data_IF_596478423518
#
_entry.id   IF_596478423518
#
_cell.length_a   1.000
_cell.length_b   1.000
_cell.length_c   1.000
_cell.angle_alpha   90.00
_cell.angle_beta   90.00
_cell.angle_gamma   90.00
#
_symmetry.space_group_name_H-M   'P 1'
#
loop_
_entity.id
_entity.type
_entity.pdbx_description
1 polymer ?
#
# COMPACT_ATOMS: atom_id res chain seq x y z
N UNK A 1 -5.37 -56.52 20.74
CA UNK A 1 -5.26 -55.86 19.42
C UNK A 1 -6.06 -55.79 18.46
N UNK A 2 -6.18 -54.41 17.90
CA UNK A 2 -6.77 -54.09 16.83
C UNK A 2 -8.17 -53.70 16.99
N UNK A 3 -8.14 -52.68 16.02
CA UNK A 3 -7.76 -51.90 14.85
C UNK A 3 -8.93 -50.85 14.85
N UNK A 4 -8.72 -49.57 14.98
CA UNK A 4 -7.99 -48.53 14.06
C UNK A 4 -8.74 -48.20 12.97
N UNK A 5 -10.18 -48.89 12.88
CA UNK A 5 -11.09 -48.44 11.03
C UNK A 5 -12.58 -47.73 12.08
N UNK A 6 -12.75 -47.18 12.35
CA UNK A 6 -13.93 -45.94 12.06
C UNK A 6 -13.96 -44.48 12.87
N UNK A 7 -13.34 -43.57 11.47
CA UNK A 7 -13.59 -42.59 11.57
C UNK A 7 -14.87 -41.63 11.49
N UNK A 8 -15.62 -41.27 12.74
CA UNK A 8 -17.12 -40.94 12.24
C UNK A 8 -17.09 -39.43 11.93
N UNK A 9 -18.29 -39.28 11.07
CA UNK A 9 -18.87 -37.83 10.93
C UNK A 9 -18.58 -36.76 9.46
N UNK A 10 -19.71 -36.26 8.78
CA UNK A 10 -19.79 -35.88 7.55
C UNK A 10 -18.79 -34.42 7.56
N UNK A 11 -17.59 -33.79 7.45
CA UNK A 11 -16.99 -32.88 6.69
C UNK A 11 -16.49 -33.45 5.61
N UNK A 12 -16.48 -32.70 4.67
CA UNK A 12 -15.85 -32.92 3.17
C UNK A 12 -15.08 -33.31 3.04
N UNK A 13 -14.74 -35.05 2.38
CA UNK A 13 -13.36 -35.84 2.28
C UNK A 13 -12.70 -35.31 1.64
N UNK A 14 -13.15 -34.21 0.66
CA UNK A 14 -12.10 -33.66 0.08
C UNK A 14 -10.97 -33.13 0.78
N UNK A 15 -11.48 -32.17 2.11
CA UNK A 15 -10.28 -31.11 2.62
C UNK A 15 -9.23 -32.14 2.98
N UNK A 16 -9.69 -33.23 3.81
CA UNK A 16 -8.98 -33.88 4.32
C UNK A 16 -8.26 -34.18 3.50
N UNK A 17 -8.50 -34.93 2.39
CA UNK A 17 -7.63 -35.54 1.24
C UNK A 17 -6.78 -34.65 0.57
N UNK A 18 -7.07 -33.08 0.65
CA UNK A 18 -6.23 -32.73 -0.13
C UNK A 18 -4.89 -32.20 0.81
N UNK A 19 -5.14 -32.33 2.21
CA UNK A 19 -4.17 -31.78 3.50
C UNK A 19 -2.90 -32.60 2.86
N UNK A 20 -3.86 -34.08 3.26
CA UNK A 20 -2.91 -35.45 2.83
C UNK A 20 -2.40 -36.03 1.83
N UNK A 21 -2.81 -35.23 0.12
CA UNK A 21 -2.29 -35.04 -0.76
C UNK A 21 -1.06 -34.39 -0.79
N UNK A 22 -1.35 -33.23 -0.44
CA UNK A 22 0.01 -32.08 -0.54
C UNK A 22 1.07 -32.22 0.71
N UNK A 23 0.42 -33.31 1.60
CA UNK A 23 1.65 -33.71 3.01
C UNK A 23 2.37 -34.80 1.91
N UNK A 24 1.88 -35.55 1.55
CA UNK A 24 2.38 -36.74 0.44
C UNK A 24 3.51 -36.25 -0.31
N UNK A 25 2.86 -35.31 -1.25
CA UNK A 25 3.89 -35.01 -2.18
C UNK A 25 4.82 -34.07 -1.81
N UNK A 26 4.57 -33.30 -0.53
CA UNK A 26 5.95 -32.34 -0.21
C UNK A 26 7.09 -33.31 0.61
N UNK A 27 6.51 -34.70 1.25
CA UNK A 27 7.92 -35.90 1.88
C UNK A 27 7.98 -36.43 0.18
N UNK A 28 7.33 -36.62 -0.52
CA UNK A 28 7.62 -37.23 -1.82
C UNK A 28 9.07 -36.75 -2.76
N UNK A 29 9.02 -35.26 -2.90
CA UNK A 29 10.01 -33.96 -3.26
C UNK A 29 11.06 -33.99 -2.34
N UNK A 30 10.60 -34.34 -0.73
CA UNK A 30 11.78 -34.16 0.01
C UNK A 30 12.72 -35.60 -0.12
N UNK A 31 11.82 -36.71 -0.39
CA UNK A 31 12.74 -37.79 -0.71
C UNK A 31 13.52 -37.92 -1.63
N UNK A 32 13.25 -37.26 -3.06
CA UNK A 32 13.81 -37.34 -4.60
C UNK A 32 14.95 -36.48 -4.14
N UNK A 33 15.07 -34.97 -3.39
CA UNK A 33 16.11 -34.03 -3.09
C UNK A 33 17.09 -35.02 -2.30
N UNK A 34 16.75 -35.50 -1.06
CA UNK A 34 17.42 -36.48 -0.53
C UNK A 34 18.56 -37.51 -1.87
N UNK A 35 17.63 -38.02 -2.45
CA UNK A 35 18.32 -39.73 -3.54
C UNK A 35 19.36 -38.55 -4.36
N UNK A 36 18.53 -37.56 -4.96
CA UNK A 36 19.33 -36.42 -5.88
C UNK A 36 20.81 -36.01 -5.38
N UNK A 37 20.48 -35.81 -3.95
CA UNK A 37 21.95 -35.17 -3.22
C UNK A 37 22.84 -36.19 -2.91
N UNK A 38 22.28 -37.70 -2.38
CA UNK A 38 22.89 -38.37 -1.92
C UNK A 38 23.13 -39.39 -2.76
N UNK A 39 23.04 -39.15 -4.24
CA UNK A 39 23.41 -39.72 -5.39
C UNK A 39 23.92 -39.05 -6.24
N UNK A 40 24.51 -37.64 -6.42
CA UNK A 40 25.17 -36.99 -7.25
C UNK A 40 26.72 -36.68 -5.99
N UNK A 41 26.51 -36.89 -4.64
CA UNK A 41 27.49 -36.98 -4.32
C UNK A 41 28.59 -38.05 -3.85
N UNK A 42 29.13 -38.52 -5.19
CA UNK A 42 29.89 -39.29 -4.90
C UNK A 42 30.63 -39.51 -6.42
N UNK A 43 31.97 -39.42 -6.24
CA UNK A 43 33.48 -39.07 -6.85
C UNK A 43 34.38 -37.83 -7.19
N UNK A 44 35.36 -37.39 -6.65
CA UNK A 44 36.55 -38.52 -6.22
C UNK A 44 37.65 -38.13 -7.08
N UNK A 45 38.48 -37.42 -6.72
CA UNK A 45 39.63 -36.21 -7.65
C UNK A 45 40.37 -37.19 -8.48
N UNK A 46 41.02 -36.79 -9.26
CA UNK A 46 42.28 -37.34 -10.08
C UNK A 46 42.72 -36.11 -11.10
N UNK A 47 43.83 -35.27 -10.39
CA UNK A 47 45.01 -34.69 -11.09
C UNK A 47 45.29 -35.60 -11.74
N UNK A 48 46.14 -34.87 -13.09
CA UNK A 48 46.75 -35.56 -14.20
C UNK A 48 47.19 -34.24 -15.22
N UNK A 49 48.37 -33.63 -15.33
CA UNK A 49 49.17 -32.89 -15.94
C UNK A 49 49.06 -33.43 -17.18
N UNK A 50 49.10 -33.06 -18.73
CA UNK A 50 49.95 -33.40 -19.46
C UNK A 50 48.76 -32.64 -20.71
N UNK A 51 49.81 -31.60 -21.39
CA UNK A 51 50.03 -31.27 -23.16
C UNK A 51 48.61 -31.10 -23.85
N UNK A 52 49.18 -29.98 -24.33
CA UNK A 52 48.57 -28.87 -25.73
C UNK A 52 47.57 -29.66 -26.41
N UNK A 53 46.53 -29.20 -26.98
CA UNK A 53 45.96 -28.79 -28.42
C UNK A 53 45.13 -27.43 -28.33
N UNK A 54 46.01 -26.35 -28.89
CA UNK A 54 45.14 -24.79 -29.53
C UNK A 54 43.96 -25.21 -29.92
N UNK A 55 42.67 -24.54 -29.98
CA UNK A 55 42.04 -23.78 -31.10
C UNK A 55 41.04 -23.00 -29.79
N UNK A 56 41.53 -21.01 -30.60
CA UNK A 56 41.12 -19.86 -29.71
C UNK A 56 39.84 -19.88 -30.88
N UNK A 57 38.94 -18.83 -30.00
CA UNK A 57 37.71 -18.09 -30.76
C UNK A 57 38.19 -16.81 -30.24
N UNK A 58 38.02 -15.89 -31.14
CA UNK A 58 38.63 -14.75 -30.58
C UNK A 58 37.74 -13.73 -29.53
N UNK A 59 38.16 -12.65 -28.62
CA UNK A 59 37.10 -11.63 -28.18
C UNK A 59 37.13 -10.70 -29.09
N UNK A 60 35.94 -9.54 -29.11
CA UNK A 60 35.64 -9.18 -29.77
C UNK A 60 36.54 -7.81 -29.40
N UNK A 61 36.76 -6.69 -30.60
CA UNK A 61 37.52 -5.47 -30.64
C UNK A 61 36.59 -4.55 -30.12
N UNK A 62 37.42 -3.97 -29.32
CA UNK A 62 37.06 -2.10 -28.92
C UNK A 62 37.89 -1.60 -29.70
N UNK A 63 37.30 -0.87 -30.65
CA UNK A 63 38.31 0.24 -31.39
C UNK A 63 38.26 1.43 -30.51
N UNK A 64 39.39 2.10 -29.86
CA UNK A 64 39.75 3.66 -29.79
C UNK A 64 39.56 4.40 -30.93
N UNK A 65 39.10 5.69 -30.58
CA UNK A 65 39.00 6.71 -31.22
C UNK A 65 39.79 7.78 -31.17
N UNK A 66 40.36 8.20 -32.68
CA UNK A 66 41.33 8.65 -32.51
C UNK A 66 41.54 10.01 -31.24
N UNK A 67 42.32 10.55 -30.55
CA UNK A 67 42.91 11.99 -29.99
C UNK A 67 42.97 12.92 -31.14
N UNK A 68 42.78 14.46 -31.08
CA UNK A 68 42.34 15.47 -31.96
C UNK A 68 43.53 16.57 -30.87
N UNK A 69 44.01 16.71 -30.61
CA UNK A 69 44.68 17.84 -29.65
C UNK A 69 44.04 19.12 -30.21
N UNK A 70 43.78 20.28 -29.80
CA UNK A 70 43.40 21.95 -30.06
C UNK A 70 44.34 22.33 -28.42
N UNK A 71 44.97 23.59 -29.56
CA UNK A 71 45.78 24.52 -28.45
C UNK A 71 44.79 25.57 -27.84
N UNK A 72 44.80 25.84 -26.61
CA UNK A 72 44.79 26.89 -25.74
C UNK A 72 45.59 28.71 -26.49
N UNK A 73 44.38 29.37 -26.61
CA UNK A 73 44.55 30.86 -27.21
C UNK A 73 44.06 31.46 -26.54
N UNK A 74 44.24 32.36 -25.18
CA UNK A 74 43.55 33.31 -24.63
C UNK A 74 43.55 34.54 -25.38
N UNK A 75 43.22 34.95 -25.71
CA UNK A 75 43.52 36.94 -25.87
C UNK A 75 42.13 37.50 -26.29
N UNK A 76 41.86 38.62 -25.24
CA UNK A 76 41.07 40.13 -26.07
C UNK A 76 42.34 40.63 -26.22
N UNK A 77 41.79 41.85 -27.29
CA UNK A 77 41.96 42.92 -27.48
C UNK A 77 40.88 44.10 -28.10
N UNK A 78 39.59 44.64 -27.57
CA UNK A 78 39.92 46.21 -28.15
C UNK A 78 39.40 46.44 -29.06
N UNK A 79 38.82 47.86 -29.49
CA UNK A 79 38.13 48.89 -30.00
C UNK A 79 37.41 48.52 -31.46
N UNK A 80 36.60 49.31 -32.05
CA UNK A 80 35.78 50.93 -31.83
C UNK A 80 35.37 51.42 -33.12
N UNK A 81 34.45 52.37 -33.03
CA UNK A 81 34.56 53.44 -34.22
C UNK A 81 33.53 52.85 -35.24
N UNK A 82 32.68 53.29 -36.19
CA UNK A 82 31.61 54.62 -35.84
C UNK A 82 30.28 54.30 -37.17
N UNK A 83 29.72 55.00 -36.48
CA UNK A 83 28.15 55.75 -37.86
C UNK A 83 27.62 54.77 -38.69
N UNK A 84 26.44 55.11 -39.11
CA UNK A 84 25.31 56.08 -38.97
C UNK A 84 23.86 55.79 -38.92
N UNK A 85 22.92 56.83 -38.64
CA UNK A 85 21.60 57.71 -39.25
C UNK A 85 20.36 56.37 -38.88
N UNK A 86 19.55 57.02 -38.41
CA UNK A 86 18.62 58.04 -38.22
C UNK A 86 16.93 58.29 -37.42
N UNK A 87 17.21 59.28 -36.63
CA UNK A 87 16.05 60.34 -36.12
C UNK A 87 15.11 59.81 -36.16
N UNK A 88 14.22 59.95 -34.84
CA UNK A 88 12.94 60.20 -34.90
C UNK A 88 12.68 60.45 -32.51
N UNK A 89 12.95 62.05 -32.17
CA UNK A 89 11.68 62.21 -31.26
C UNK A 89 11.19 62.04 -29.84
N UNK A 90 11.18 62.13 -28.97
CA UNK A 90 11.57 63.23 -27.95
C UNK A 90 10.30 63.24 -26.92
N UNK A 91 10.79 63.78 -25.65
CA UNK A 91 10.17 63.65 -24.08
C UNK A 91 10.60 63.54 -23.14
N UNK A 92 10.58 64.89 -22.38
CA UNK A 92 11.54 64.97 -21.46
C UNK A 92 10.41 64.45 -20.15
N UNK A 93 11.19 64.07 -18.55
CA UNK A 93 10.52 64.03 -17.61
C UNK A 93 11.13 63.26 -16.30
N UNK A 94 11.47 64.06 -15.93
CA UNK A 94 12.24 63.58 -13.97
C UNK A 94 11.25 63.83 -13.28
N UNK A 95 12.04 63.25 -12.23
CA UNK A 95 10.80 63.46 -11.07
C UNK A 95 11.48 62.10 -9.83
N UNK A 96 12.04 62.18 -9.00
CA UNK A 96 12.89 61.75 -7.70
C UNK A 96 11.27 61.67 -6.95
N UNK A 97 10.83 61.27 -5.87
CA UNK A 97 10.42 61.72 -4.64
C UNK A 97 9.55 60.34 -3.43
N UNK A 98 10.93 60.25 -2.76
CA UNK A 98 10.31 59.42 -1.48
C UNK A 98 9.36 60.04 -0.70
N UNK A 99 8.81 59.56 -0.17
CA UNK A 99 7.24 59.49 0.75
C UNK A 99 6.59 58.17 1.71
N UNK A 100 7.12 58.63 3.16
CA UNK A 100 6.60 57.98 3.63
C UNK A 100 5.40 58.29 4.59
N UNK A 101 4.54 56.81 4.50
CA UNK A 101 3.31 57.77 5.17
C UNK A 101 2.46 56.36 6.20
N UNK A 102 3.03 56.92 7.59
CA UNK A 102 2.24 55.84 8.20
C UNK A 102 0.83 56.36 9.12
N UNK A 103 -0.41 55.45 8.91
CA UNK A 103 -1.97 55.78 9.30
C UNK A 103 -2.52 54.53 9.29
N UNK A 104 -2.46 54.58 10.67
CA UNK A 104 -3.48 53.62 11.46
C UNK A 104 -5.30 53.86 11.24
N UNK A 105 -5.95 53.40 11.37
CA UNK A 105 -7.21 52.87 12.30
C UNK A 105 -8.33 51.82 11.83
N UNK A 106 -8.15 50.98 12.56
CA UNK A 106 -9.59 50.81 13.19
C UNK A 106 -11.38 51.20 12.18
N UNK A 107 -11.95 49.55 11.91
CA UNK A 107 -12.67 49.92 11.56
C UNK A 107 -13.89 47.86 11.96
N UNK A 108 -14.72 48.24 12.95
CA UNK A 108 -15.10 47.16 14.01
C UNK A 108 -16.39 46.95 13.18
N UNK A 109 -17.04 45.91 13.07
CA UNK A 109 -18.47 45.56 13.44
C UNK A 109 -18.63 43.90 12.20
N UNK A 110 -18.82 43.30 12.56
CA UNK A 110 -20.18 42.53 12.75
C UNK A 110 -21.09 41.79 11.74
N UNK A 111 -21.21 40.23 11.19
CA UNK A 111 -22.26 39.83 12.88
C UNK A 111 -22.38 38.65 12.02
N UNK A 112 -22.54 37.34 12.77
CA UNK A 112 -23.22 36.65 12.85
C UNK A 112 -23.33 35.42 11.78
N UNK A 113 -22.75 33.88 11.72
CA UNK A 113 -23.83 33.16 12.52
C UNK A 113 -22.13 31.40 12.63
N UNK A 114 -22.34 31.40 13.71
CA UNK A 114 -23.21 30.48 14.45
C UNK A 114 -23.90 28.79 13.91
N UNK A 115 -23.10 28.12 14.12
CA UNK A 115 -23.08 26.27 13.80
C UNK A 115 -22.19 25.79 14.01
N UNK A 116 -22.50 25.53 15.28
CA UNK A 116 -22.25 24.26 16.16
C UNK A 116 -22.69 23.38 15.43
N UNK A 117 -21.69 22.38 14.55
CA UNK A 117 -22.75 20.54 14.48
C UNK A 117 -21.61 19.50 15.24
N UNK A 118 -22.13 19.28 15.88
CA UNK A 118 -21.03 17.72 16.77
C UNK A 118 -21.73 16.60 16.37
N UNK A 119 -21.32 15.60 15.65
CA UNK A 119 -21.77 14.79 15.22
C UNK A 119 -20.94 14.48 13.93
N UNK A 120 -19.29 13.34 13.89
CA UNK A 120 -19.05 12.81 13.28
C UNK A 120 -17.59 11.17 14.07
N UNK A 121 -18.31 10.68 15.12
CA UNK A 121 -17.51 9.86 15.39
C UNK A 121 -17.73 8.58 14.42
N UNK A 122 -16.90 8.78 13.06
CA UNK A 122 -17.26 7.98 12.16
C UNK A 122 -15.27 8.09 11.75
N UNK A 123 -14.84 6.83 11.72
CA UNK A 123 -13.57 6.41 11.64
C UNK A 123 -12.52 7.93 11.21
N UNK A 124 -12.03 8.48 12.27
CA UNK A 124 -10.70 9.48 12.06
C UNK A 124 -9.25 8.68 11.53
N UNK A 125 -9.81 8.67 9.75
CA UNK A 125 -8.60 8.22 8.73
C UNK A 125 -7.36 9.33 8.71
N UNK A 126 -6.32 9.16 8.77
CA UNK A 126 -5.01 10.12 8.13
C UNK A 126 -5.13 10.03 6.39
N UNK A 127 -5.33 11.44 5.71
CA UNK A 127 -5.30 11.34 4.30
C UNK A 127 -6.28 12.23 3.92
N UNK A 128 -6.03 12.52 2.60
CA UNK A 128 -6.62 13.94 2.16
C UNK A 128 -7.98 12.88 1.67
N UNK A 129 -9.48 13.21 1.73
CA UNK A 129 -10.15 12.07 1.37
C UNK A 129 -10.54 13.14 -0.13
N UNK A 130 -10.98 12.31 -1.21
CA UNK A 130 -11.33 13.01 -2.51
C UNK A 130 -12.53 12.79 -2.68
N UNK A 131 -13.16 13.56 -3.21
CA UNK A 131 -14.99 13.57 -4.21
C UNK A 131 -14.93 12.38 -4.97
N UNK A 132 -16.08 12.17 -5.24
CA UNK A 132 -16.69 11.13 -6.18
C UNK A 132 -16.40 11.98 -7.68
N UNK A 133 -15.99 11.17 -8.60
CA UNK A 133 -15.39 11.23 -9.76
C UNK A 133 -13.78 12.15 -9.94
N UNK A 134 -13.08 12.08 -8.67
CA UNK A 134 -11.66 12.61 -8.46
C UNK A 134 -11.09 12.25 -9.85
N UNK A 135 -10.19 12.92 -10.77
CA UNK A 135 -9.76 12.64 -11.97
C UNK A 135 -8.04 11.84 -11.79
N UNK A 136 -7.59 11.52 -10.54
CA UNK A 136 -6.49 10.52 -10.14
C UNK A 136 -6.76 9.22 -10.74
N UNK A 137 -5.93 8.62 -10.88
CA UNK A 137 -5.86 7.26 -11.69
C UNK A 137 -5.75 6.27 -10.06
N UNK A 138 -6.77 5.20 -9.99
CA UNK A 138 -7.33 4.34 -9.42
C UNK A 138 -5.51 3.59 -9.03
N UNK A 139 -4.99 3.11 -7.88
CA UNK A 139 -4.28 2.67 -6.97
C UNK A 139 -4.19 1.02 -7.59
N UNK A 140 -2.89 0.62 -8.00
CA UNK A 140 -2.89 -1.32 -8.42
C UNK A 140 -1.92 -1.39 -7.71
N UNK A 141 -2.30 -3.05 -7.81
CA UNK A 141 -1.21 -4.08 -6.76
C UNK A 141 0.13 -3.83 -6.61
N UNK A 142 0.74 -3.64 -7.87
CA UNK A 142 1.96 -3.41 -8.25
C UNK A 142 2.65 -1.76 -7.53
N UNK A 143 1.82 -0.88 -7.10
CA UNK A 143 2.01 0.33 -6.83
C UNK A 143 1.35 0.85 -5.58
N UNK A 144 0.66 -0.17 -4.72
CA UNK A 144 -0.24 0.37 -3.55
C UNK A 144 -0.29 -1.10 -2.91
N UNK A 145 0.77 -1.06 -1.64
CA UNK A 145 0.22 -1.97 -0.80
C UNK A 145 -0.97 -1.87 0.62
N UNK A 146 -1.87 -2.62 0.75
CA UNK A 146 -2.58 -2.64 1.13
C UNK A 146 -2.38 -3.41 2.62
N UNK A 147 -2.19 -3.16 3.98
CA UNK A 147 -2.49 -3.58 5.39
C UNK A 147 -3.10 -3.55 6.30
N UNK A 148 -3.44 -4.48 6.83
CA UNK A 148 -4.55 -4.16 8.30
C UNK A 148 -3.91 -4.64 9.34
N UNK A 149 -3.93 -3.70 10.70
CA UNK A 149 -3.62 -3.98 11.96
C UNK A 149 -5.04 -3.61 12.82
N UNK A 150 -4.87 -4.42 13.55
CA UNK A 150 -5.84 -3.94 15.13
C UNK A 150 -4.42 -2.84 15.94
N UNK A 151 -5.21 -2.26 16.29
CA UNK A 151 -4.74 -0.94 17.18
C UNK A 151 -4.14 -1.53 18.52
N UNK A 152 -4.95 -2.60 18.89
CA UNK A 152 -4.32 -3.46 20.57
C UNK A 152 -4.41 -5.10 19.92
N UNK A 153 -3.68 -5.87 20.24
CA UNK A 153 -3.77 -7.28 20.11
C UNK A 153 -4.72 -7.94 20.93
N UNK A 154 -5.12 -7.40 22.23
CA UNK A 154 -6.08 -7.88 22.98
C UNK A 154 -7.01 -7.15 23.59
N UNK A 155 -8.64 -7.24 23.34
CA UNK A 155 -9.33 -5.93 23.92
C UNK A 155 -9.94 -6.87 25.35
N UNK A 156 -10.31 -6.20 26.35
CA UNK A 156 -10.90 -6.30 27.32
C UNK A 156 -12.68 -5.92 27.06
N UNK A 157 -13.38 -6.76 27.75
CA UNK A 157 -14.84 -6.66 27.70
C UNK A 157 -15.02 -5.21 27.96
N UNK A 158 -15.90 -4.87 27.12
CA UNK A 158 -16.57 -3.47 27.12
C UNK A 158 -15.70 -2.48 26.25
N UNK A 159 -14.34 -3.19 25.75
CA UNK A 159 -13.69 -2.59 24.84
C UNK A 159 -13.99 -2.45 23.27
N UNK A 160 -14.12 -1.48 22.63
CA UNK A 160 -14.33 -1.43 21.04
C UNK A 160 -13.07 -1.83 20.45
N UNK A 161 -13.07 -2.73 19.46
CA UNK A 161 -12.19 -3.36 18.83
C UNK A 161 -11.87 -2.36 17.47
N UNK A 162 -10.70 -1.58 17.59
CA UNK A 162 -10.21 -0.79 16.34
C UNK A 162 -9.19 -1.46 15.54
N UNK A 163 -9.73 -1.06 13.94
CA UNK A 163 -8.72 -1.82 12.67
C UNK A 163 -7.97 -0.71 12.40
N UNK A 164 -7.27 -0.56 11.70
CA UNK A 164 -6.16 0.44 10.71
C UNK A 164 -5.96 -0.39 9.59
N UNK A 165 -6.99 0.38 8.43
CA UNK A 165 -6.39 -0.01 7.07
C UNK A 165 -5.33 1.05 6.95
N UNK A 166 -4.39 0.51 6.11
CA UNK A 166 -3.60 1.16 5.39
C UNK A 166 -2.70 1.29 4.15
N UNK A 167 -3.02 2.17 3.34
CA UNK A 167 -2.41 1.66 1.91
C UNK A 167 -1.44 2.80 1.71
N UNK A 168 -0.30 2.34 1.61
CA UNK A 168 1.00 2.67 1.10
C UNK A 168 1.23 2.73 -0.28
N UNK A 169 1.60 3.61 -0.85
CA UNK A 169 2.20 3.64 -2.50
C UNK A 169 3.51 3.45 -2.51
N UNK A 170 4.01 2.81 -3.28
CA UNK A 170 5.43 2.89 -3.46
C UNK A 170 5.69 3.05 -4.69
N UNK A 171 4.85 3.54 -5.58
CA UNK A 171 4.93 4.07 -7.40
C UNK A 171 5.32 5.66 -6.72
N UNK A 172 5.25 5.81 -8.20
CA UNK A 172 6.14 7.40 -8.27
C UNK A 172 5.26 8.58 -8.53
N UNK A 173 3.50 7.67 -8.81
CA UNK A 173 2.61 8.94 -9.06
C UNK A 173 1.57 8.72 -7.71
N UNK A 174 0.76 9.54 -7.51
CA UNK A 174 -0.23 9.71 -6.52
C UNK A 174 -1.16 8.92 -6.91
N UNK A 175 -1.87 8.48 -6.13
CA UNK A 175 -3.33 7.46 -7.39
C UNK A 175 -3.95 7.74 -5.77
N UNK A 176 -5.94 7.43 -6.19
CA UNK A 176 -6.71 6.98 -5.53
C UNK A 176 -7.01 5.67 -5.17
N UNK A 177 -7.45 5.31 -3.79
CA UNK A 177 -8.01 4.07 -2.97
C UNK A 177 -9.06 4.37 -2.65
N UNK A 178 -10.22 3.39 -2.74
CA UNK A 178 -11.22 3.31 -1.85
C UNK A 178 -11.78 2.35 -0.88
N UNK A 179 -11.20 2.99 -0.04
CA UNK A 179 -11.44 1.95 1.28
C UNK A 179 -12.45 2.60 2.17
N UNK A 180 -13.67 2.44 1.52
CA UNK A 180 -14.52 2.42 2.34
C UNK A 180 -15.48 1.18 2.15
N UNK A 181 -16.64 0.60 3.17
CA UNK A 181 -17.04 -0.38 3.45
C UNK A 181 -17.16 -1.47 2.20
N UNK A 182 -17.69 -0.35 0.90
CA UNK A 182 -18.17 -1.68 0.11
C UNK A 182 -17.48 -1.99 -0.59
N UNK A 183 -15.68 -0.95 -0.61
CA UNK A 183 -14.54 -1.55 -1.48
C UNK A 183 -13.82 -2.14 -0.59
N UNK A 184 -13.12 -1.15 0.19
CA UNK A 184 -12.36 -2.06 0.85
C UNK A 184 -13.35 -2.95 2.31
N UNK A 185 -13.88 -4.03 1.91
CA UNK A 185 -14.81 -5.21 2.70
C UNK A 185 -13.55 -5.61 4.05
N UNK A 186 -14.06 -5.23 5.02
CA UNK A 186 -13.08 -5.80 6.23
C UNK A 186 -14.49 -6.80 6.74
N UNK A 187 -13.73 -8.44 7.21
CA UNK A 187 -14.69 -9.77 7.25
C UNK A 187 -14.10 -9.70 8.49
N UNK A 188 -14.63 -9.95 9.67
CA UNK A 188 -13.95 -10.75 11.43
C UNK A 188 -14.77 -12.17 10.81
N UNK A 189 -13.94 -12.81 11.20
CA UNK A 189 -14.02 -14.17 11.40
C UNK A 189 -13.47 -14.77 13.14
N UNK A 190 -14.44 -15.66 13.42
CA UNK A 190 -13.57 -16.23 14.67
C UNK A 190 -12.97 -17.40 14.21
N UNK A 191 -11.66 -17.13 15.01
CA UNK A 191 -10.74 -18.30 14.36
C UNK A 191 -10.78 -19.76 14.42
N UNK A 192 -11.94 -20.11 14.96
CA UNK A 192 -12.49 -21.82 15.51
C UNK A 192 -14.05 -21.90 14.42
N UNK A 193 -13.84 -21.12 13.60
CA UNK A 193 -15.28 -20.96 12.88
C UNK A 193 -14.55 -20.57 11.35
N UNK A 194 -15.49 -21.17 10.52
CA UNK A 194 -15.80 -20.64 8.71
C UNK A 194 -16.57 -19.55 8.70
N UNK A 195 -17.56 -19.32 9.71
CA UNK A 195 -18.36 -18.18 9.19
C UNK A 195 -17.99 -17.18 10.18
N UNK A 196 -18.18 -16.26 8.84
CA UNK A 196 -17.94 -15.04 9.10
C UNK A 196 -19.35 -14.28 9.77
N UNK A 197 -18.63 -13.30 10.82
CA UNK A 197 -19.13 -12.75 12.14
C UNK A 197 -19.32 -11.46 11.84
N UNK A 198 -19.17 -10.91 11.34
CA UNK A 198 -19.39 -9.15 10.78
C UNK A 198 -18.77 -8.68 9.39
N UNK A 199 -19.55 -8.34 8.31
CA UNK A 199 -18.89 -7.59 7.42
C UNK A 199 -19.41 -6.39 7.09
N UNK A 200 -18.10 -5.22 6.70
CA UNK A 200 -18.59 -3.98 6.27
C UNK A 200 -19.36 -3.35 5.44
N UNK A 201 -19.46 -4.23 4.48
CA UNK A 201 -20.39 -4.11 3.15
C UNK A 201 -22.18 -4.40 3.86
N UNK A 202 -22.05 -5.88 4.84
CA UNK A 202 -23.62 -6.09 5.12
C UNK A 202 -24.11 -4.75 5.64
N UNK A 203 -24.27 -3.67 6.16
CA UNK A 203 -24.77 -2.68 6.53
C UNK A 203 -23.93 -1.44 6.86
N UNK A 204 -23.53 -0.76 5.81
CA UNK A 204 -22.85 0.21 5.72
C UNK A 204 -23.98 1.86 5.70
N UNK A 205 -23.76 2.62 7.17
CA UNK A 205 -24.22 3.71 6.83
C UNK A 205 -24.47 4.83 5.59
N UNK A 206 -23.44 4.60 5.04
CA UNK A 206 -23.22 5.21 3.70
C UNK A 206 -23.06 4.08 2.79
N UNK A 207 -23.60 4.33 1.63
CA UNK A 207 -23.24 3.68 0.11
C UNK A 207 -22.24 3.89 -0.15
N UNK A 208 -22.05 5.60 -0.40
CA UNK A 208 -20.84 6.61 -0.98
C UNK A 208 -19.29 5.54 -0.57
N UNK A 209 -18.69 5.75 -1.56
CA UNK A 209 -17.55 5.30 -1.81
C UNK A 209 -16.52 6.19 -0.77
N UNK A 210 -15.74 5.32 -0.10
CA UNK A 210 -14.59 6.55 0.74
C UNK A 210 -13.33 6.45 -0.05
N UNK A 211 -12.89 7.74 -0.94
CA UNK A 211 -12.10 8.14 -1.61
C UNK A 211 -10.75 8.59 -0.81
N UNK A 212 -9.61 7.91 -1.11
CA UNK A 212 -8.36 8.75 -0.41
C UNK A 212 -7.11 8.95 -1.59
N UNK A 213 -6.65 9.96 -1.50
CA UNK A 213 -5.56 10.03 -2.19
C UNK A 213 -4.07 9.25 -1.25
N UNK A 214 -3.65 8.71 -2.10
CA UNK A 214 -2.53 7.97 -1.63
C UNK A 214 -0.69 8.79 -2.52
N UNK A 215 -0.39 9.39 -1.96
CA UNK A 215 1.20 10.27 -2.67
C UNK A 215 1.86 9.33 -2.85
N UNK A 216 2.64 9.88 -3.96
CA UNK A 216 4.01 8.45 -4.19
C UNK A 216 4.57 8.91 -2.82
N UNK A 217 5.21 7.65 -2.86
CA UNK A 217 5.77 7.31 -1.62
C UNK A 217 5.40 7.28 -0.28
N UNK A 218 3.92 7.67 0.00
CA UNK A 218 3.22 8.15 0.86
C UNK A 218 2.07 7.20 1.52
N UNK A 219 1.24 7.07 2.44
CA UNK A 219 0.41 6.35 3.21
C UNK A 219 -0.59 7.09 3.36
N UNK A 220 -2.00 6.60 3.27
CA UNK A 220 -3.37 6.40 4.32
C UNK A 220 -3.50 5.77 5.40
N UNK A 221 -4.30 6.05 5.95
CA UNK A 221 -4.67 5.27 7.50
C UNK A 221 -6.31 5.57 7.32
N UNK A 222 -7.33 4.50 7.05
CA UNK A 222 -8.59 4.45 7.63
C UNK A 222 -8.71 3.62 8.86
N UNK A 223 -10.04 4.60 9.94
CA UNK A 223 -9.81 3.40 11.01
C UNK A 223 -11.45 2.99 11.39
N UNK A 224 -11.62 1.53 10.99
CA UNK A 224 -12.77 1.07 11.38
C UNK A 224 -12.99 0.52 12.68
N UNK A 225 -13.88 0.38 13.44
CA UNK A 225 -14.47 0.53 14.60
C UNK A 225 -15.69 -0.73 14.60
N UNK A 226 -15.31 -1.51 15.53
CA UNK A 226 -16.12 -2.84 15.17
C UNK A 226 -16.90 -3.30 16.83
N UNK A 227 -18.20 -2.98 16.84
CA UNK A 227 -19.12 -3.03 18.17
C UNK A 227 -19.54 -4.25 18.89
N UNK A 228 -18.36 -5.18 18.39
CA UNK A 228 -18.41 -6.86 18.74
C UNK A 228 -19.35 -7.49 18.22
N UNK A 229 -20.97 -6.53 17.38
CA UNK A 229 -21.71 -7.57 17.27
C UNK A 229 -21.77 -8.12 15.90
N UNK A 230 -22.33 -8.98 15.76
CA UNK A 230 -22.63 -9.57 13.77
C UNK A 230 -23.44 -8.51 13.21
N UNK A 231 -23.33 -8.85 12.25
CA UNK A 231 -23.79 -8.07 10.53
C UNK A 231 -24.94 -9.51 9.87
N UNK A 232 -25.52 -8.56 9.22
CA UNK A 232 -26.49 -9.39 8.42
C UNK A 232 -26.57 -9.02 7.15
N UNK A 233 -26.11 -9.55 5.56
CA UNK A 233 -26.47 -9.02 4.67
C UNK A 233 -27.51 -8.20 4.83
N UNK A 234 -27.69 -6.93 3.38
CA UNK A 234 -29.40 -6.13 3.62
C UNK A 234 -29.41 -5.77 4.10
N UNK A 235 -28.75 -4.87 5.47
CA UNK A 235 -29.02 -4.69 6.91
C UNK A 235 -29.89 -5.46 7.35
N UNK A 236 -30.02 -6.88 7.01
CA UNK A 236 -30.96 -8.00 8.01
C UNK A 236 -30.97 -7.63 9.12
N UNK A 237 -31.53 -8.32 10.52
CA UNK A 237 -31.32 -8.62 11.70
C UNK A 237 -30.37 -9.51 11.81
N UNK A 238 -29.31 -9.53 12.46
CA UNK A 238 -28.01 -10.40 12.89
C UNK A 238 -28.78 -11.35 13.83
N UNK A 239 -28.01 -12.70 14.52
CA UNK A 239 -27.87 -13.14 15.52
C UNK A 239 -28.02 -12.25 16.77
N UNK A 240 -28.70 -12.75 17.49
CA UNK A 240 -28.95 -11.93 19.22
C UNK A 240 -27.62 -12.16 19.50
N UNK A 241 -27.08 -11.61 20.18
CA UNK A 241 -25.72 -11.58 21.57
C UNK A 241 -24.23 -10.18 20.54
N UNK A 242 -23.39 -10.73 21.16
CA UNK A 242 -22.00 -10.06 20.76
C UNK A 242 -20.69 -11.34 20.59
N UNK A 243 -19.81 -10.80 19.99
CA UNK A 243 -18.87 -11.91 19.91
C UNK A 243 -18.21 -12.09 21.48
N UNK A 244 -18.02 -13.25 21.38
CA UNK A 244 -17.71 -14.27 22.96
C UNK A 244 -16.10 -13.89 22.74
N UNK A 245 -15.57 -14.46 24.21
CA UNK A 245 -14.00 -14.30 24.41
C UNK A 245 -13.36 -15.41 23.25
N UNK A 246 -12.36 -15.09 22.67
CA UNK A 246 -11.41 -16.23 21.76
C UNK A 246 -10.63 -15.15 20.78
N UNK A 247 -9.87 -16.02 19.79
CA UNK A 247 -8.83 -15.62 18.89
C UNK A 247 -10.27 -15.32 17.83
N UNK A 248 -10.30 -13.80 16.93
CA UNK A 248 -10.56 -13.80 15.83
C UNK A 248 -9.67 -13.07 14.68
N UNK A 249 -9.76 -13.57 13.34
CA UNK A 249 -9.79 -12.90 12.14
C UNK A 249 -9.86 -11.85 11.64
N UNK A 250 -9.29 -10.39 11.25
CA UNK A 250 -10.06 -10.06 10.20
C UNK A 250 -9.13 -10.00 8.83
N UNK A 251 -10.22 -9.53 7.71
CA UNK A 251 -9.32 -9.84 6.68
C UNK A 251 -9.93 -8.45 6.15
N UNK A 252 -9.10 -7.53 5.03
CA UNK A 252 -9.46 -6.92 4.00
C UNK A 252 -9.13 -7.48 2.59
N UNK A 253 -10.19 -7.04 1.74
CA UNK A 253 -10.23 -7.19 0.56
C UNK A 253 -10.93 -5.83 -0.29
N UNK A 254 -9.83 -5.24 -0.99
CA UNK A 254 -10.13 -4.46 -1.71
C UNK A 254 -9.71 -4.47 -3.77
N UNK A 255 -10.79 -4.24 -4.35
CA UNK A 255 -10.41 -4.49 -5.61
C UNK A 255 -9.21 -4.43 -6.19
N UNK A 256 -8.28 -4.97 -6.80
CA UNK A 256 -7.14 -4.90 -7.23
C UNK A 256 -5.79 -4.64 -6.41
N UNK A 257 -6.39 -5.02 -5.06
CA UNK A 257 -4.94 -5.41 -4.16
C UNK A 257 -4.64 -6.46 -3.37
N UNK A 258 -3.72 -6.98 -3.00
CA UNK A 258 -3.81 -8.09 -2.28
C UNK A 258 -4.44 -7.92 -1.17
N UNK A 259 -5.09 -9.19 -0.58
CA UNK A 259 -5.78 -9.52 0.99
C UNK A 259 -4.77 -9.15 1.79
N UNK A 260 -5.92 -8.02 3.03
CA UNK A 260 -5.00 -8.07 4.23
C UNK A 260 -5.23 -8.78 4.87
N UNK A 261 -4.76 -8.92 6.08
CA UNK A 261 -5.38 -9.76 7.46
C UNK A 261 -4.40 -9.44 8.69
N UNK A 262 -5.17 -9.36 9.86
CA UNK A 262 -4.71 -9.47 10.99
C UNK A 262 -5.39 -10.41 11.43
N UNK A 263 -5.33 -10.73 13.36
CA UNK A 263 -5.58 -11.44 13.94
C UNK A 263 -5.43 -10.82 15.39
N UNK A 264 -6.47 -10.61 16.35
CA UNK A 264 -6.87 -9.91 17.66
C UNK A 264 -7.37 -10.94 18.77
N UNK A 265 -7.60 -10.69 20.16
CA UNK A 265 -8.01 -11.62 20.62
C UNK A 265 -8.97 -10.87 21.85
N UNK A 266 -10.10 -10.81 21.96
CA UNK A 266 -11.57 -10.68 23.10
C UNK A 266 -10.65 -11.59 24.46
N UNK A 267 -10.54 -11.21 25.08
CA UNK A 267 -10.22 -11.60 26.94
C UNK A 267 -11.96 -11.91 27.03
N UNK A 268 -11.40 -13.02 28.05
CA UNK A 268 -12.52 -13.45 28.77
C UNK A 268 -12.40 -12.18 30.37
N UNK A 269 -13.88 -12.12 31.22
CA UNK A 269 -13.93 -11.48 32.06
C UNK A 269 -13.06 -11.80 32.95
#
# INVERSE_FOLDING_TARGET
>A
MGSLRNPVGPLPSTIYWRRRAVLLSMVALLALLIVWVVGSGGGGDRNNAGESNGKNPAPSTITPGPSGSGPAISQHPGGRDESSGSAGSGGSGTGDGSGSGSGDSSGSGSSSTGGSDDGSKGGGGSGEQLPAGSGLPNCTAGGVKLTLRSAHNTYAPGETPTFELVAKNSSAGDCKVDLGPKSAVLTITQATSDTGIWASDDCPKSAAGLLFRVPAGGQVTHTVEWDRKGSAPECATPPAGSASAGTYLVEATAPGLAKAQTSFVLSKD
#
